data_IF_338719491507
#
_entry.id   IF_338719491507
#
_cell.length_a   1.000
_cell.length_b   1.000
_cell.length_c   1.000
_cell.angle_alpha   90.00
_cell.angle_beta   90.00
_cell.angle_gamma   90.00
#
_symmetry.space_group_name_H-M   'P 1'
#
loop_
_entity.id
_entity.type
_entity.pdbx_description
1 polymer ?
#
# COMPACT_ATOMS: atom_id res chain seq x y z
N UNK A 1 5.08 -26.48 -20.28
CA UNK A 1 6.07 -25.50 -20.60
C UNK A 1 5.77 -24.89 -18.74
N UNK A 2 6.51 -25.56 -17.57
CA UNK A 2 5.50 -24.85 -16.26
C UNK A 2 7.30 -24.68 -16.09
N UNK A 3 6.85 -23.17 -15.55
CA UNK A 3 7.91 -22.50 -14.60
C UNK A 3 6.94 -21.71 -13.82
N UNK A 4 6.42 -22.05 -12.79
CA UNK A 4 5.81 -21.40 -11.38
C UNK A 4 7.00 -22.38 -10.23
N UNK A 5 7.92 -20.80 -9.98
CA UNK A 5 8.08 -20.90 -8.20
C UNK A 5 7.15 -21.05 -7.37
N UNK A 6 7.06 -22.31 -6.74
CA UNK A 6 6.08 -22.22 -5.27
C UNK A 6 6.95 -22.14 -4.34
N UNK A 7 6.88 -21.07 -3.21
CA UNK A 7 7.79 -21.21 -2.10
C UNK A 7 6.54 -21.97 -1.30
N UNK A 8 6.83 -23.15 -0.88
CA UNK A 8 5.69 -23.46 0.57
C UNK A 8 6.65 -23.22 2.04
N UNK A 9 5.95 -22.46 2.74
CA UNK A 9 6.89 -22.41 4.38
C UNK A 9 6.17 -23.23 5.18
N UNK A 10 6.78 -23.86 5.28
CA UNK A 10 6.13 -25.38 6.20
C UNK A 10 6.98 -24.53 7.77
N UNK A 11 5.99 -23.83 8.45
CA UNK A 11 6.22 -23.93 10.36
C UNK A 11 5.10 -24.46 11.24
N UNK A 12 6.05 -25.19 11.62
CA UNK A 12 6.02 -26.20 12.75
C UNK A 12 5.60 -25.66 14.40
N UNK A 13 4.13 -26.13 14.56
CA UNK A 13 3.89 -25.95 16.15
C UNK A 13 3.33 -25.02 17.27
N UNK A 14 2.44 -24.74 17.53
CA UNK A 14 2.41 -24.84 19.21
C UNK A 14 0.94 -24.76 19.18
N UNK A 15 0.62 -26.02 20.27
CA UNK A 15 -0.54 -25.81 21.18
C UNK A 15 -0.52 -25.41 22.46
N UNK A 16 -1.24 -24.18 22.50
CA UNK A 16 -1.27 -23.77 23.72
C UNK A 16 -2.72 -24.35 24.35
N UNK A 17 -2.33 -25.22 25.38
CA UNK A 17 -3.19 -25.55 26.58
C UNK A 17 -4.00 -24.54 27.29
N UNK A 18 -5.07 -23.84 27.49
CA UNK A 18 -5.97 -22.61 27.88
C UNK A 18 -6.21 -23.45 29.12
N UNK A 19 -5.97 -23.25 30.87
CA UNK A 19 -7.11 -23.07 31.59
C UNK A 19 -7.72 -22.80 31.70
N UNK A 20 -8.81 -22.47 32.00
CA UNK A 20 -10.12 -21.54 32.25
C UNK A 20 -9.99 -20.53 32.81
N UNK A 21 -9.84 -19.24 32.00
CA UNK A 21 -9.74 -18.40 31.73
C UNK A 21 -10.59 -17.39 31.16
N UNK A 22 -11.72 -16.94 32.01
CA UNK A 22 -13.06 -15.93 31.42
C UNK A 22 -13.02 -14.93 30.43
N UNK A 23 -13.85 -15.46 29.18
CA UNK A 23 -13.88 -15.16 27.43
C UNK A 23 -13.82 -13.94 27.45
N UNK A 24 -14.45 -13.13 28.60
CA UNK A 24 -14.88 -11.44 28.16
C UNK A 24 -13.32 -10.87 28.64
N UNK A 25 -12.59 -11.16 29.64
CA UNK A 25 -11.66 -10.30 29.96
C UNK A 25 -10.54 -10.51 28.69
N UNK A 26 -10.08 -11.85 27.64
CA UNK A 26 -9.58 -12.09 27.18
C UNK A 26 -9.90 -10.90 25.59
N UNK A 27 -10.80 -9.94 25.48
CA UNK A 27 -10.75 -8.69 24.45
C UNK A 27 -10.58 -8.00 24.57
N UNK A 28 -10.43 -7.77 25.89
CA UNK A 28 -9.61 -5.98 26.28
C UNK A 28 -8.33 -6.04 26.91
N UNK A 29 -7.73 -7.11 26.18
CA UNK A 29 -6.57 -6.84 26.00
C UNK A 29 -6.00 -7.53 24.38
N UNK A 30 -6.38 -6.86 23.31
CA UNK A 30 -6.04 -6.99 22.22
C UNK A 30 -4.17 -6.88 22.34
N UNK A 31 -3.94 -7.67 22.09
CA UNK A 31 -1.90 -7.84 22.31
C UNK A 31 -2.03 -6.86 20.63
N UNK A 32 -0.98 -5.49 21.30
CA UNK A 32 -0.61 -5.34 19.94
C UNK A 32 0.18 -5.80 19.30
N UNK A 33 0.04 -6.87 18.64
CA UNK A 33 0.99 -7.53 17.87
C UNK A 33 0.42 -7.16 16.27
N UNK A 34 2.01 -6.08 16.74
CA UNK A 34 2.34 -5.15 15.84
C UNK A 34 2.67 -5.95 14.62
N UNK A 35 1.29 -5.72 13.26
CA UNK A 35 1.24 -6.61 12.34
C UNK A 35 2.46 -6.47 11.98
N UNK A 36 3.21 -7.24 11.24
CA UNK A 36 5.10 -7.12 10.72
C UNK A 36 4.52 -6.16 9.71
N UNK A 37 5.26 -5.03 9.18
CA UNK A 37 5.35 -4.17 8.19
C UNK A 37 6.73 -3.36 8.61
N UNK A 38 6.83 -3.41 6.92
CA UNK A 38 8.18 -2.40 6.14
C UNK A 38 7.60 -1.26 5.73
N UNK A 39 8.21 -0.43 6.09
CA UNK A 39 8.48 1.26 5.58
C UNK A 39 8.93 1.10 3.97
N UNK A 40 8.15 1.13 3.17
CA UNK A 40 8.78 1.55 1.65
C UNK A 40 8.46 2.43 1.43
N UNK A 41 9.50 3.39 0.52
CA UNK A 41 10.08 4.81 -0.19
C UNK A 41 9.31 4.61 -1.59
N UNK A 42 8.43 5.10 -2.83
CA UNK A 42 8.87 5.37 -3.63
C UNK A 42 8.89 5.66 -4.43
N UNK A 43 9.59 5.55 -5.44
CA UNK A 43 10.47 6.43 -6.39
C UNK A 43 9.14 6.75 -7.60
N UNK A 44 8.80 8.12 -8.33
CA UNK A 44 7.98 7.56 -9.21
C UNK A 44 8.21 8.09 -10.73
N UNK A 45 8.05 8.13 -11.64
CA UNK A 45 8.50 8.37 -12.87
C UNK A 45 7.05 8.22 -14.22
N UNK A 46 7.06 8.97 -15.00
CA UNK A 46 5.95 8.77 -16.20
C UNK A 46 6.66 9.41 -17.36
N UNK A 47 6.16 8.82 -18.26
CA UNK A 47 6.77 8.79 -20.01
C UNK A 47 5.61 8.42 -20.51
N UNK A 48 5.33 10.01 -21.79
CA UNK A 48 5.02 10.04 -22.67
C UNK A 48 3.50 10.26 -22.45
N UNK A 49 3.19 11.18 -20.88
CA UNK A 49 1.65 11.80 -20.84
C UNK A 49 1.03 12.55 -21.64
N UNK A 50 -0.42 11.81 -22.06
CA UNK A 50 -0.96 12.91 -22.69
C UNK A 50 -0.93 14.06 -22.59
N UNK A 51 -0.50 15.12 -23.77
CA UNK A 51 -1.38 16.31 -23.84
C UNK A 51 -2.21 16.93 -23.32
N UNK A 52 -3.08 17.68 -22.23
CA UNK A 52 -4.25 17.70 -22.29
C UNK A 52 -4.37 19.12 -22.35
N UNK A 53 -3.44 19.96 -22.87
CA UNK A 53 -3.38 21.29 -22.46
C UNK A 53 -3.21 21.66 -24.17
N UNK A 54 -4.25 22.59 -24.77
CA UNK A 54 -4.04 23.14 -25.91
C UNK A 54 -3.02 24.55 -26.61
N UNK A 55 -2.80 24.92 -25.06
CA UNK A 55 -1.77 26.47 -25.46
C UNK A 55 -0.59 26.22 -24.59
N UNK A 56 -0.56 24.89 -23.82
CA UNK A 56 0.91 24.73 -23.02
C UNK A 56 0.66 23.37 -23.00
N UNK A 57 2.16 22.82 -22.29
CA UNK A 57 2.31 21.74 -21.93
C UNK A 57 1.67 21.30 -20.25
N UNK A 58 1.21 20.21 -20.01
CA UNK A 58 0.53 20.08 -19.16
C UNK A 58 1.95 20.13 -17.40
N UNK A 59 1.39 20.06 -16.32
CA UNK A 59 1.84 20.35 -15.06
C UNK A 59 1.82 18.96 -14.35
N UNK A 60 2.50 17.60 -14.11
CA UNK A 60 1.86 16.22 -14.14
C UNK A 60 2.30 16.37 -13.18
N UNK A 61 1.29 15.79 -11.70
CA UNK A 61 1.96 15.61 -10.27
C UNK A 61 0.68 14.11 -10.39
N UNK A 62 1.67 12.90 -9.76
CA UNK A 62 1.41 11.71 -9.37
C UNK A 62 0.73 11.63 -7.62
N UNK A 63 -0.68 11.57 -7.72
CA UNK A 63 -1.28 10.93 -6.06
C UNK A 63 -1.33 9.79 -6.25
N UNK A 64 -0.99 9.38 -5.04
CA UNK A 64 -0.44 7.62 -4.63
C UNK A 64 -2.12 7.45 -3.44
N UNK A 65 -2.84 6.58 -3.83
CA UNK A 65 -3.58 6.23 -2.71
C UNK A 65 -3.70 4.65 -2.70
N UNK A 66 -4.29 4.25 -1.51
CA UNK A 66 -4.46 3.11 -1.13
C UNK A 66 -5.77 3.03 -0.59
N UNK A 67 -6.36 1.62 -1.35
CA UNK A 67 -7.65 0.91 -0.53
C UNK A 67 -7.50 0.41 0.54
N UNK A 68 -8.49 1.19 1.68
CA UNK A 68 -8.94 0.42 3.00
C UNK A 68 -10.07 0.09 2.81
N UNK A 69 -10.29 -0.55 4.19
CA UNK A 69 -11.81 -0.90 4.66
C UNK A 69 -12.11 -2.15 4.06
N UNK A 70 -11.27 -2.55 3.45
CA UNK A 70 -11.92 -3.88 2.50
C UNK A 70 -12.52 -5.04 3.80
N UNK A 71 -12.44 -4.73 4.57
CA UNK A 71 -12.56 -5.82 5.67
C UNK A 71 -13.84 -5.40 6.33
N UNK A 72 -14.54 -4.30 6.04
CA UNK A 72 -15.24 -3.32 7.28
C UNK A 72 -16.41 -3.15 6.43
N UNK A 73 -16.75 -3.78 4.87
CA UNK A 73 -17.50 -3.27 3.48
C UNK A 73 -17.48 -1.65 3.34
N UNK A 74 -17.14 -0.67 4.23
CA UNK A 74 -17.11 0.22 3.34
C UNK A 74 -15.27 0.69 3.03
N UNK A 75 -15.11 0.21 2.17
CA UNK A 75 -14.42 0.32 1.06
C UNK A 75 -13.67 1.50 0.64
N UNK A 76 -13.03 2.06 0.69
CA UNK A 76 -12.39 3.23 0.41
C UNK A 76 -10.94 3.52 -0.28
N UNK A 77 -10.86 4.67 -1.17
CA UNK A 77 -9.43 5.16 -1.34
C UNK A 77 -8.98 5.88 -0.49
N UNK A 78 -7.66 6.02 -0.02
CA UNK A 78 -7.44 6.81 1.17
C UNK A 78 -5.80 7.39 0.21
N UNK A 79 -5.58 8.45 0.56
CA UNK A 79 -4.59 8.99 -0.18
C UNK A 79 -3.28 9.33 0.40
N UNK A 80 -2.39 8.10 0.64
CA UNK A 80 -1.19 8.05 0.87
C UNK A 80 0.03 9.48 0.85
N UNK A 81 0.11 9.95 -0.03
CA UNK A 81 0.84 11.05 -0.61
C UNK A 81 0.37 11.70 -2.08
N UNK A 82 1.28 12.82 -2.29
CA UNK A 82 1.29 13.47 -3.61
C UNK A 82 2.82 14.07 -4.00
N UNK A 83 2.91 14.14 -5.44
CA UNK A 83 4.37 14.45 -5.78
C UNK A 83 3.99 15.78 -5.66
N UNK A 84 5.33 16.30 -6.40
CA UNK A 84 5.58 17.47 -6.79
C UNK A 84 5.10 18.01 -8.19
N UNK A 85 4.37 19.12 -8.37
CA UNK A 85 3.71 19.82 -9.88
C UNK A 85 5.17 19.68 -10.46
N UNK A 86 5.18 19.11 -11.43
CA UNK A 86 6.83 18.89 -12.75
C UNK A 86 6.12 20.03 -13.79
N UNK A 87 6.41 21.59 -14.34
CA UNK A 87 5.89 22.63 -14.93
C UNK A 87 6.45 21.85 -16.35
N UNK A 88 5.31 22.25 -17.50
CA UNK A 88 5.90 21.62 -18.89
C UNK A 88 6.29 20.66 -19.08
N UNK A 89 6.20 19.33 -18.32
CA UNK A 89 6.96 18.36 -18.40
C UNK A 89 5.68 16.97 -18.89
N UNK A 90 6.24 16.30 -20.26
CA UNK A 90 5.76 14.72 -20.54
C UNK A 90 6.50 13.62 -19.85
N UNK A 91 7.17 14.25 -19.25
CA UNK A 91 8.12 12.98 -18.79
C UNK A 91 8.68 12.88 -17.97
N UNK A 92 7.57 13.36 -16.63
CA UNK A 92 7.81 13.42 -15.17
C UNK A 92 8.67 12.66 -14.73
N UNK A 93 9.86 12.85 -13.58
CA UNK A 93 11.10 12.22 -12.93
C UNK A 93 10.61 13.29 -11.95
N UNK A 94 9.60 12.54 -10.74
CA UNK A 94 9.19 13.09 -9.48
C UNK A 94 10.48 13.27 -8.10
N UNK A 95 11.10 13.91 -7.64
CA UNK A 95 11.94 13.52 -6.57
C UNK A 95 11.60 13.68 -5.22
N UNK A 96 9.91 14.13 -5.31
CA UNK A 96 9.87 13.22 -3.74
C UNK A 96 9.42 11.75 -4.03
N UNK A 97 9.56 11.47 -2.77
CA UNK A 97 9.59 9.85 -2.19
C UNK A 97 8.37 9.94 -1.54
N UNK A 98 7.33 8.91 -1.87
CA UNK A 98 6.32 8.53 -0.99
C UNK A 98 6.15 7.30 -0.26
N UNK A 99 6.44 7.82 0.90
CA UNK A 99 6.30 6.65 2.26
C UNK A 99 5.24 5.97 2.71
N UNK A 100 5.04 4.85 2.54
CA UNK A 100 4.14 3.80 2.54
C UNK A 100 4.49 2.61 3.80
N UNK A 101 2.93 2.20 4.97
CA UNK A 101 3.83 0.88 5.47
C UNK A 101 3.14 0.32 4.47
N UNK A 102 3.78 -1.03 4.17
CA UNK A 102 3.56 -2.62 3.74
C UNK A 102 3.48 -3.15 4.75
N UNK A 103 2.26 -4.24 5.15
CA UNK A 103 2.00 -5.10 5.83
C UNK A 103 1.96 -6.30 4.77
N UNK A 104 2.48 -7.45 4.90
CA UNK A 104 3.20 -8.75 4.45
C UNK A 104 2.12 -9.48 3.93
N UNK A 105 1.14 -9.81 5.41
CA UNK A 105 0.17 -10.60 5.27
C UNK A 105 -1.19 -10.08 5.05
N UNK A 106 -1.34 -8.87 4.54
CA UNK A 106 -2.10 -7.94 3.43
C UNK A 106 -1.71 -7.86 1.90
N UNK A 107 -3.04 -8.62 1.30
CA UNK A 107 -3.08 -7.52 -0.14
C UNK A 107 -3.59 -6.18 0.09
N UNK A 108 -2.88 -5.01 -0.24
CA UNK A 108 -2.74 -4.06 -0.05
C UNK A 108 -2.66 -3.68 -1.84
N UNK A 109 -4.36 -2.95 -2.13
CA UNK A 109 -4.28 -2.62 -3.41
C UNK A 109 -3.81 -1.00 -3.45
N UNK A 110 -3.21 -0.36 -4.49
CA UNK A 110 -2.38 0.51 -4.65
C UNK A 110 -3.14 1.57 -5.98
N UNK A 111 -3.57 3.05 -6.32
CA UNK A 111 -3.76 3.55 -7.40
C UNK A 111 -2.49 4.52 -7.57
N UNK A 112 -1.79 5.16 -8.58
CA UNK A 112 -1.18 6.22 -8.86
C UNK A 112 -2.08 6.71 -9.99
N UNK A 113 -2.45 8.35 -9.90
CA UNK A 113 -3.00 9.02 -10.90
C UNK A 113 -2.50 10.39 -11.31
N UNK A 114 -2.28 10.51 -12.54
CA UNK A 114 -1.59 11.72 -13.21
C UNK A 114 -2.26 12.64 -13.84
#
# INVERSE_FOLDING_TARGET
>A
MDNAATLKLKSRSLIVKESKLDRRMLNALEPSTSTPSVVLLLTLKANKLRDKDVFSKSDPMCVVSQFVGRLTGNGHWKECGRTERLQNSLNPEWATQIRIEYFFEEKQSMKFEV
#
